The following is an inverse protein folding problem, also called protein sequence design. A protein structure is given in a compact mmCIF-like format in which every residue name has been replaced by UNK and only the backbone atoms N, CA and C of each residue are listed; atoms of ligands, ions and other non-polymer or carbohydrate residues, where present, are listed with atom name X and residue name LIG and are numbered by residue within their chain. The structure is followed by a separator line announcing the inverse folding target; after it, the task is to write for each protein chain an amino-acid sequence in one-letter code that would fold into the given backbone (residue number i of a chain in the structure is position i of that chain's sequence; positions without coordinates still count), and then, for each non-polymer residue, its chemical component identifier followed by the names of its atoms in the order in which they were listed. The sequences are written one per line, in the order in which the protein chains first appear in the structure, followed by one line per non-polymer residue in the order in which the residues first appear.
data_IF_452253986631
#
_entry.id   IF_452253986631
#
_cell.length_a   1.000
_cell.length_b   1.000
_cell.length_c   1.000
_cell.angle_alpha   90.00
_cell.angle_beta   90.00
_cell.angle_gamma   90.00
#
_symmetry.space_group_name_H-M   'P 1'
#
loop_
_entity.id
_entity.type
_entity.pdbx_description
1 polymer ?
#
# COMPACT_ATOMS: atom_id res chain seq x y z
N UNK A 1 10.56 -7.53 13.44
CA UNK A 1 9.87 -7.36 14.95
C UNK A 1 10.81 -6.95 15.75
N UNK A 2 10.58 -6.01 16.41
CA UNK A 2 11.81 -6.17 18.04
C UNK A 2 11.12 -6.49 18.97
N UNK A 3 11.88 -7.79 20.07
CA UNK A 3 10.83 -7.97 21.10
C UNK A 3 12.16 -8.08 22.01
N UNK A 4 11.12 -8.50 23.46
CA UNK A 4 11.65 -7.71 24.72
C UNK A 4 13.06 -8.71 25.00
N UNK A 5 13.61 -7.38 25.72
CA UNK A 5 13.68 -6.52 26.43
C UNK A 5 14.14 -5.22 25.65
N UNK A 6 14.08 -5.20 24.53
CA UNK A 6 14.74 -3.88 23.83
C UNK A 6 13.98 -3.24 22.84
N UNK A 7 12.29 -3.63 23.06
CA UNK A 7 11.12 -2.82 22.30
C UNK A 7 10.75 -1.76 23.56
N UNK A 8 10.76 -2.10 24.99
CA UNK A 8 10.72 -1.33 25.90
C UNK A 8 11.73 -0.19 26.21
N UNK A 9 13.16 -0.69 26.25
CA UNK A 9 14.49 0.27 25.91
C UNK A 9 14.13 1.06 24.91
N UNK A 10 14.04 0.40 23.57
CA UNK A 10 13.87 1.46 22.63
C UNK A 10 12.74 2.51 22.99
N UNK A 11 11.55 2.39 23.12
CA UNK A 11 10.19 2.97 23.59
C UNK A 11 10.35 4.08 24.44
N UNK A 12 11.48 3.78 25.71
CA UNK A 12 12.28 5.12 27.02
C UNK A 12 13.13 5.82 26.10
N UNK A 13 13.99 5.39 24.93
CA UNK A 13 14.21 6.46 24.56
C UNK A 13 13.77 6.78 23.17
N UNK A 14 12.71 6.79 22.68
CA UNK A 14 11.95 7.99 21.98
C UNK A 14 11.45 8.39 22.57
N UNK A 15 10.74 8.05 23.69
CA UNK A 15 10.08 8.97 24.75
C UNK A 15 11.56 10.30 25.52
N UNK A 16 12.51 9.25 25.80
CA UNK A 16 13.65 10.69 26.07
C UNK A 16 13.61 11.80 25.42
N UNK A 17 13.13 11.52 23.92
CA UNK A 17 13.55 12.80 22.95
C UNK A 17 12.66 13.89 23.04
N UNK A 18 11.47 13.84 23.91
CA UNK A 18 10.38 14.48 24.37
C UNK A 18 9.18 15.28 23.14
N UNK A 19 8.88 16.57 23.05
CA UNK A 19 7.70 17.12 21.89
C UNK A 19 8.66 17.05 21.07
N UNK A 20 8.10 16.36 19.62
CA UNK A 20 8.82 16.48 18.65
C UNK A 20 8.70 17.89 18.18
N UNK A 21 7.87 18.48 18.54
CA UNK A 21 7.59 20.48 17.66
C UNK A 21 9.07 21.10 18.65
N UNK A 22 9.45 20.50 19.70
CA UNK A 22 10.57 20.68 19.82
C UNK A 22 12.08 20.65 19.21
N UNK A 23 12.35 19.75 17.95
CA UNK A 23 12.91 19.08 17.16
C UNK A 23 13.09 20.43 15.98
N UNK A 24 14.27 20.89 16.17
CA UNK A 24 14.49 22.15 15.43
C UNK A 24 14.47 21.05 13.83
N UNK A 25 13.79 21.51 12.73
CA UNK A 25 13.96 20.72 11.11
C UNK A 25 14.86 21.44 11.02
N UNK A 26 16.14 20.60 10.18
CA UNK A 26 16.91 20.88 9.02
C UNK A 26 16.58 22.09 7.75
N UNK A 27 16.94 23.18 7.79
CA UNK A 27 16.26 24.27 6.84
C UNK A 27 17.16 24.30 5.63
N UNK A 28 18.52 23.16 5.12
CA UNK A 28 19.10 22.98 3.93
C UNK A 28 19.45 21.83 4.21
N UNK A 29 21.17 21.38 3.70
CA UNK A 29 21.38 19.96 3.55
C UNK A 29 21.36 18.84 3.18
N UNK A 30 20.44 18.85 2.90
CA UNK A 30 19.56 17.79 1.70
C UNK A 30 19.71 17.86 0.36
N UNK A 31 19.63 16.38 -0.33
CA UNK A 31 19.67 16.67 -1.54
C UNK A 31 18.20 16.59 -2.06
N UNK A 32 17.91 16.95 -2.85
CA UNK A 32 16.19 16.70 -3.25
C UNK A 32 16.52 15.69 -5.03
N UNK A 33 16.06 14.97 -4.68
CA UNK A 33 16.68 14.05 -6.13
C UNK A 33 15.58 14.34 -7.23
N UNK A 34 15.80 14.12 -8.19
CA UNK A 34 15.51 14.59 -9.30
C UNK A 34 14.41 13.82 -10.10
N UNK A 35 13.53 14.38 -10.27
CA UNK A 35 11.78 13.69 -10.27
C UNK A 35 12.40 12.69 -11.48
N UNK A 36 12.70 12.25 -12.30
CA UNK A 36 13.22 11.16 -13.08
C UNK A 36 13.32 9.70 -11.87
N UNK A 37 14.06 9.81 -10.72
CA UNK A 37 13.87 9.17 -9.78
C UNK A 37 12.51 8.06 -9.49
N UNK A 38 11.76 8.79 -9.29
CA UNK A 38 10.11 8.45 -9.13
C UNK A 38 9.93 8.02 -10.87
N UNK A 39 9.99 8.19 -11.63
CA UNK A 39 9.82 7.85 -13.16
C UNK A 39 10.56 6.20 -13.45
N UNK A 40 11.76 6.25 -12.79
CA UNK A 40 12.66 5.34 -12.95
C UNK A 40 11.98 3.77 -12.48
N UNK A 41 11.49 4.02 -11.18
CA UNK A 41 11.13 3.37 -10.51
C UNK A 41 9.56 2.75 -10.60
N UNK A 42 8.83 3.44 -11.22
CA UNK A 42 7.37 2.73 -12.49
C UNK A 42 7.79 2.29 -13.72
N UNK A 43 8.79 2.91 -13.99
CA UNK A 43 9.03 2.03 -15.27
C UNK A 43 9.60 0.48 -14.85
N UNK A 44 10.51 0.26 -14.08
CA UNK A 44 11.04 -0.72 -13.22
C UNK A 44 10.32 -1.56 -13.11
N UNK A 45 9.36 -0.84 -12.38
CA UNK A 45 8.14 -1.81 -11.52
C UNK A 45 7.22 -2.53 -12.46
N UNK A 46 6.54 -1.35 -13.45
CA UNK A 46 6.26 -1.77 -14.65
C UNK A 46 6.33 -2.99 -15.37
N UNK A 47 7.68 -2.60 -16.00
CA UNK A 47 8.66 -3.69 -16.51
C UNK A 47 8.47 -5.26 -16.05
N UNK A 48 8.17 -5.24 -14.59
CA UNK A 48 8.52 -6.33 -14.11
C UNK A 48 7.18 -7.70 -14.44
N UNK A 49 5.92 -6.82 -15.03
CA UNK A 49 4.66 -7.54 -15.71
C UNK A 49 5.29 -8.50 -16.96
N UNK A 50 4.80 -9.44 -16.78
CA UNK A 50 5.34 -10.45 -18.04
C UNK A 50 3.70 -10.72 -19.01
N UNK A 51 3.24 -9.48 -19.55
CA UNK A 51 1.95 -9.57 -20.28
C UNK A 51 2.20 -11.20 -21.15
N UNK A 52 3.02 -11.36 -21.58
CA UNK A 52 2.83 -12.74 -22.72
C UNK A 52 2.65 -14.32 -21.81
N UNK A 53 3.16 -14.13 -20.46
CA UNK A 53 2.35 -15.37 -19.76
C UNK A 53 1.33 -14.74 -18.91
N UNK A 54 1.01 -13.49 -18.66
CA UNK A 54 0.38 -13.73 -17.23
C UNK A 54 -0.80 -12.02 -17.91
N UNK A 55 -1.25 -12.34 -19.21
CA UNK A 55 -1.97 -11.18 -20.45
C UNK A 55 -2.96 -10.29 -19.55
N UNK A 56 -4.07 -11.39 -18.19
CA UNK A 56 -5.26 -10.39 -17.70
C UNK A 56 -4.98 -9.30 -17.07
N UNK A 57 -5.87 -8.15 -17.70
CA UNK A 57 -5.68 -6.69 -17.07
C UNK A 57 -7.10 -6.28 -16.93
N UNK A 58 -8.39 -7.03 -16.85
CA UNK A 58 -9.45 -6.69 -16.79
C UNK A 58 -9.91 -7.08 -15.09
N UNK A 59 -9.41 -6.34 -14.40
CA UNK A 59 -9.47 -5.75 -12.81
C UNK A 59 -10.14 -4.64 -12.28
N UNK A 60 -11.51 -4.09 -11.73
CA UNK A 60 -11.84 -3.15 -11.07
C UNK A 60 -11.17 -2.73 -9.86
N UNK A 61 -10.07 -2.39 -9.63
CA UNK A 61 -9.19 -2.64 -8.46
C UNK A 61 -9.71 -1.17 -7.53
N UNK A 62 -9.99 -1.21 -6.51
CA UNK A 62 -9.83 0.07 -5.59
C UNK A 62 -8.59 -0.24 -5.07
N UNK A 63 -7.87 1.24 -4.43
CA UNK A 63 -6.85 1.71 -3.89
C UNK A 63 -7.42 2.72 -2.85
N UNK A 64 -6.20 2.31 -1.90
CA UNK A 64 -6.36 3.20 -0.78
C UNK A 64 -4.82 3.09 -0.19
N UNK A 65 -4.17 4.70 -0.54
CA UNK A 65 -2.51 4.79 0.44
C UNK A 65 -3.29 5.48 1.63
N UNK A 66 -4.50 5.81 2.26
CA UNK A 66 -4.09 5.85 3.69
C UNK A 66 -3.94 7.38 4.21
N UNK A 67 -4.03 8.16 3.04
CA UNK A 67 -3.41 9.26 3.31
C UNK A 67 -1.61 9.25 3.30
N UNK A 68 -1.13 8.77 2.86
CA UNK A 68 -0.08 7.84 2.33
C UNK A 68 0.29 8.71 1.16
N UNK A 69 2.20 8.82 1.01
CA UNK A 69 2.80 9.43 -0.46
C UNK A 69 2.74 8.47 -1.12
N UNK A 70 2.14 7.17 -1.37
CA UNK A 70 2.60 6.30 -2.38
C UNK A 70 1.08 6.20 -3.14
N UNK A 71 0.08 6.88 -2.95
CA UNK A 71 -0.81 6.78 -4.04
C UNK A 71 -0.94 7.58 -5.57
N UNK A 72 -0.14 8.58 -5.50
CA UNK A 72 0.19 8.65 -7.10
C UNK A 72 1.16 7.73 -8.19
N UNK A 73 2.08 7.24 -6.87
CA UNK A 73 3.21 6.33 -7.41
C UNK A 73 2.44 4.77 -7.79
N UNK A 74 1.85 4.69 -7.04
CA UNK A 74 0.84 3.46 -6.81
C UNK A 74 -0.47 3.25 -8.41
N UNK A 75 -0.90 4.43 -8.28
CA UNK A 75 -1.78 4.28 -9.58
C UNK A 75 -0.83 4.69 -11.25
N UNK A 76 0.29 5.36 -10.94
CA UNK A 76 0.95 5.57 -12.25
C UNK A 76 1.34 3.89 -12.90
N UNK A 77 2.18 3.36 -11.60
CA UNK A 77 2.66 1.73 -11.80
C UNK A 77 1.42 0.97 -11.91
N UNK A 78 0.46 1.01 -11.37
CA UNK A 78 -0.92 0.00 -12.04
C UNK A 78 -1.48 0.12 -13.37
N UNK A 79 -1.39 1.51 -13.59
CA UNK A 79 -1.71 2.12 -15.08
C UNK A 79 -0.17 1.55 -16.04
N UNK A 80 0.51 1.86 -15.72
CA UNK A 80 1.78 1.57 -16.98
C UNK A 80 1.66 -0.02 -16.97
N UNK A 81 1.40 -0.87 -16.02
CA UNK A 81 1.49 -2.22 -16.23
C UNK A 81 0.14 -2.89 -17.03
N UNK A 82 -0.53 -1.47 -17.52
CA UNK A 82 -1.92 -2.06 -18.22
C UNK A 82 -3.43 -2.08 -17.47
N UNK A 83 -3.03 -1.83 -15.91
CA UNK A 83 -4.63 -1.88 -15.42
C UNK A 83 -5.05 -0.56 -15.66
N UNK A 84 -6.18 -0.48 -15.89
CA UNK A 84 -6.64 1.14 -16.50
C UNK A 84 -7.89 1.43 -15.64
N UNK A 85 -8.61 0.49 -14.57
CA UNK A 85 -9.47 0.60 -14.19
C UNK A 85 -9.60 0.86 -12.63
N UNK A 86 -8.58 1.81 -11.94
CA UNK A 86 -8.39 1.80 -10.89
C UNK A 86 -8.94 3.49 -9.93
N UNK A 87 -10.25 2.85 -9.33
CA UNK A 87 -10.87 3.78 -7.92
C UNK A 87 -10.02 4.29 -7.14
N UNK A 88 -9.55 5.38 -6.54
CA UNK A 88 -9.50 5.46 -5.93
C UNK A 88 -10.08 5.91 -4.36
N UNK A 89 -9.80 5.96 -3.34
CA UNK A 89 -10.65 6.26 -2.23
C UNK A 89 -10.62 7.44 -1.83
N UNK A 90 -11.62 8.46 -2.28
CA UNK A 90 -11.47 9.99 -2.26
C UNK A 90 -11.10 10.14 -0.98
N UNK A 91 -11.86 9.66 0.48
CA UNK A 91 -11.23 10.37 1.58
C UNK A 91 -10.07 9.98 2.11
N UNK A 92 -9.24 8.82 1.44
CA UNK A 92 -7.91 8.75 2.02
C UNK A 92 -6.93 8.95 0.68
N UNK A 93 -7.49 9.57 -0.56
CA UNK A 93 -6.20 9.46 -1.35
C UNK A 93 -5.34 11.01 -1.16
N UNK A 94 -5.75 11.65 -0.66
CA UNK A 94 -4.30 12.95 -0.40
C UNK A 94 -3.67 12.71 0.69
N UNK A 95 -2.50 12.99 0.70
CA UNK A 95 -1.51 12.53 1.99
C UNK A 95 -1.76 14.05 2.56
N UNK A 96 -1.93 13.47 3.97
CA UNK A 96 -2.58 13.54 5.17
C UNK A 96 -1.96 13.53 6.52
N UNK A 97 -1.04 14.41 7.29
CA UNK A 97 -0.31 13.51 8.32
C UNK A 97 -0.85 13.50 9.53
N UNK A 98 -2.51 14.46 9.56
CA UNK A 98 -3.14 14.00 10.77
C UNK A 98 -4.28 12.85 10.51
N UNK A 99 -4.22 12.52 9.59
CA UNK A 99 -4.65 11.25 9.08
C UNK A 99 -6.08 10.61 9.88
N UNK A 100 -7.02 11.84 9.50
CA UNK A 100 -8.02 11.79 9.60
C UNK A 100 -9.99 11.04 9.69
N UNK A 101 -9.05 9.76 9.26
CA UNK A 101 -10.15 8.73 8.38
C UNK A 101 -9.84 7.52 9.51
N UNK A 102 -8.90 7.43 10.22
CA UNK A 102 -8.10 6.22 10.61
C UNK A 102 -8.00 6.37 12.25
N UNK A 103 -8.23 5.83 13.22
CA UNK A 103 -7.40 5.95 14.55
C UNK A 103 -5.73 5.53 14.26
N UNK A 104 -5.39 4.48 13.46
CA UNK A 104 -3.90 4.13 13.60
C UNK A 104 -3.91 3.87 11.80
N UNK A 105 -2.96 4.45 10.99
CA UNK A 105 -2.57 4.26 9.66
C UNK A 105 -1.71 2.77 9.06
N UNK A 106 -2.56 1.75 9.61
CA UNK A 106 -2.04 0.43 9.35
C UNK A 106 -2.93 0.02 8.38
N UNK A 107 -3.21 -0.99 7.57
CA UNK A 107 -4.04 -1.62 7.02
C UNK A 107 -4.70 -2.91 7.15
N UNK A 108 -4.00 -3.44 8.50
CA UNK A 108 -4.24 -4.85 9.56
C UNK A 108 -4.93 -3.97 10.40
N UNK A 109 -5.05 -3.10 10.86
CA UNK A 109 -5.59 -2.50 12.33
C UNK A 109 -7.73 -3.06 11.75
N UNK A 110 -7.96 -3.04 12.81
CA UNK A 110 -9.80 -2.96 12.91
C UNK A 110 -10.33 -1.83 12.49
N UNK A 111 -11.30 -1.26 10.95
CA UNK A 111 -11.71 -0.19 10.61
C UNK A 111 -10.64 0.74 9.67
N UNK A 112 -9.68 0.04 9.15
CA UNK A 112 -8.18 0.98 8.55
C UNK A 112 -9.16 0.33 7.34
N UNK A 113 -9.90 -0.47 6.66
CA UNK A 113 -10.29 -0.93 5.58
C UNK A 113 -12.11 0.14 5.05
N UNK A 114 -12.69 0.13 6.45
CA UNK A 114 -14.33 0.30 5.68
C UNK A 114 -14.36 1.00 5.09
N UNK A 115 -13.55 2.22 4.54
CA UNK A 115 -13.89 3.11 3.10
C UNK A 115 -13.61 2.18 2.23
N UNK A 116 -12.06 1.72 1.81
CA UNK A 116 -12.04 0.94 0.51
C UNK A 116 -12.97 -0.49 0.30
N UNK A 117 -13.79 -1.03 1.29
CA UNK A 117 -14.45 -2.32 1.49
C UNK A 117 -15.62 -1.38 1.09
N UNK A 118 -16.10 -0.43 1.18
CA UNK A 118 -17.09 0.59 1.03
C UNK A 118 -17.64 0.59 -0.31
N UNK A 119 -16.27 1.27 -0.75
CA UNK A 119 -16.05 1.61 -1.56
C UNK A 119 -15.85 0.43 -3.48
N UNK A 120 -14.98 -0.64 -2.80
CA UNK A 120 -15.11 -1.28 -3.44
C UNK A 120 -16.67 -2.16 -3.29
N UNK A 121 -17.80 -2.06 -2.86
CA UNK A 121 -19.06 -2.19 -2.91
C UNK A 121 -19.67 -1.66 -3.37
N UNK A 122 -19.42 -0.10 -3.93
CA UNK A 122 -20.34 0.59 -4.65
C UNK A 122 -19.68 0.98 -6.55
N UNK A 123 -18.47 0.44 -6.61
CA UNK A 123 -18.27 -0.36 -7.92
C UNK A 123 -18.15 -1.65 -8.46
N UNK A 124 -18.51 -2.58 -7.04
CA UNK A 124 -17.97 -3.74 -7.80
C UNK A 124 -16.69 -4.56 -8.06
N UNK A 125 -15.91 -3.73 -7.12
CA UNK A 125 -14.38 -4.17 -7.26
C UNK A 125 -13.94 -5.57 -7.38
N UNK A 126 -13.19 -5.85 -8.02
CA UNK A 126 -12.42 -7.41 -7.92
C UNK A 126 -11.36 -7.66 -6.69
N UNK A 127 -10.65 -6.15 -6.63
CA UNK A 127 -10.02 -6.41 -5.87
C UNK A 127 -9.60 -4.97 -5.23
N UNK A 128 -8.97 -5.49 -3.46
CA UNK A 128 -9.11 -4.02 -2.73
C UNK A 128 -7.34 -4.16 -3.03
N UNK A 129 -6.63 -2.95 -2.89
CA UNK A 129 -5.27 -2.35 -2.86
C UNK A 129 -5.16 -1.55 -1.42
N UNK A 130 -4.31 -1.71 -0.30
CA UNK A 130 -4.39 -0.68 0.62
C UNK A 130 -2.66 -0.73 1.13
N UNK A 131 -2.15 0.58 0.84
CA UNK A 131 -0.39 1.22 1.15
C UNK A 131 -0.96 1.87 2.47
N UNK A 132 0.17 1.25 3.39
CA UNK A 132 0.44 2.01 4.83
C UNK A 132 0.93 3.57 4.37
N UNK A 133 1.11 4.19 5.23
CA UNK A 133 1.74 5.80 4.75
C UNK A 133 2.79 6.09 4.10
N UNK A 134 4.00 4.99 3.92
CA UNK A 134 5.05 5.19 3.52
C UNK A 134 5.56 4.23 2.75
N UNK A 135 4.05 3.23 2.34
CA UNK A 135 4.00 2.49 0.98
C UNK A 135 4.80 1.44 0.93
N UNK A 136 5.15 0.80 2.08
CA UNK A 136 6.41 0.05 2.30
C UNK A 136 5.55 -1.18 2.12
N UNK A 137 4.51 -1.28 2.87
CA UNK A 137 3.38 -2.66 2.91
C UNK A 137 2.00 -2.33 2.04
N UNK A 138 1.88 -3.25 1.74
CA UNK A 138 0.57 -3.70 0.62
C UNK A 138 0.05 -4.84 1.60
N UNK A 139 -1.55 -4.47 1.93
CA UNK A 139 -3.11 -5.04 2.22
C UNK A 139 -3.27 -5.06 0.72
N UNK A 140 -4.01 -6.73 0.95
CA UNK A 140 -5.24 -6.90 -0.36
C UNK A 140 -6.34 -7.77 0.25
N UNK A 141 -7.31 -7.23 -0.29
CA UNK A 141 -8.83 -7.68 0.28
C UNK A 141 -9.54 -7.99 -0.86
N UNK A 142 -9.97 -9.15 -1.04
CA UNK A 142 -10.85 -10.05 -2.20
C UNK A 142 -11.90 -10.48 -1.23
N UNK A 143 -13.18 -10.77 -2.11
CA UNK A 143 -14.26 -11.49 -2.50
C UNK A 143 -14.26 -12.82 -1.69
N UNK A 144 -14.26 -13.43 -0.28
CA UNK A 144 -14.36 -14.76 -0.32
C UNK A 144 -15.36 -15.76 -1.08
N UNK A 145 -15.02 -16.63 -1.83
CA UNK A 145 -15.62 -17.43 -3.26
C UNK A 145 -16.93 -17.88 -2.03
N UNK A 146 -16.75 -18.35 -1.13
CA UNK A 146 -18.00 -19.36 -0.14
C UNK A 146 -18.97 -18.51 0.34
N UNK A 147 -19.13 -17.66 0.69
CA UNK A 147 -19.61 -16.04 0.99
C UNK A 147 -19.92 -14.77 0.61
N UNK A 148 -19.01 -14.83 -0.32
CA UNK A 148 -19.13 -13.52 -0.85
C UNK A 148 -18.89 -12.47 -0.51
N UNK A 149 -18.43 -12.53 0.79
CA UNK A 149 -18.34 -11.93 1.93
C UNK A 149 -16.72 -10.83 1.43
N UNK A 150 -16.53 -9.63 1.77
CA UNK A 150 -14.82 -8.92 1.46
C UNK A 150 -14.04 -9.58 2.79
N UNK A 151 -13.13 -10.12 2.17
CA UNK A 151 -11.90 -10.16 3.51
C UNK A 151 -10.21 -9.50 2.97
N UNK A 152 -10.13 -9.28 3.86
CA UNK A 152 -8.40 -9.29 3.74
C UNK A 152 -7.62 -10.32 3.91
N UNK A 153 -6.81 -10.90 3.01
CA UNK A 153 -6.13 -11.59 3.15
C UNK A 153 -4.90 -11.21 3.92
N UNK A 154 -4.40 -12.28 4.74
CA UNK A 154 -3.57 -12.42 6.04
C UNK A 154 -1.97 -12.13 5.10
N UNK A 155 -1.04 -11.33 5.52
CA UNK A 155 0.73 -11.49 4.81
C UNK A 155 0.94 -12.41 4.43
N UNK A 156 0.91 -13.59 5.08
CA UNK A 156 1.23 -15.25 4.60
C UNK A 156 0.37 -15.19 3.59
N UNK A 157 -0.69 -15.44 3.03
CA UNK A 157 -1.40 -15.49 2.24
C UNK A 157 -1.28 -14.64 0.77
N UNK A 158 -0.79 -13.68 1.02
CA UNK A 158 -0.76 -12.93 0.35
C UNK A 158 0.87 -13.15 -0.48
N UNK A 159 1.87 -13.53 0.76
CA UNK A 159 3.15 -13.98 0.37
C UNK A 159 3.41 -15.30 -0.43
N UNK A 160 2.37 -16.29 0.23
CA UNK A 160 2.15 -17.70 -0.62
C UNK A 160 1.55 -17.49 -1.83
N UNK A 161 0.87 -16.64 -2.29
CA UNK A 161 0.27 -16.30 -3.50
C UNK A 161 1.80 -15.91 -4.59
N UNK A 162 1.97 -14.70 -4.28
CA UNK A 162 3.60 -14.06 -4.36
C UNK A 162 4.20 -14.86 -5.20
N UNK A 163 4.72 -15.76 -4.18
CA UNK A 163 5.60 -16.78 -4.46
C UNK A 163 5.70 -18.24 -5.24
N UNK A 164 3.90 -18.29 -5.40
CA UNK A 164 3.63 -19.36 -6.38
C UNK A 164 3.96 -18.73 -7.87
N UNK A 165 3.46 -17.11 -7.70
CA UNK A 165 3.51 -16.59 -9.00
C UNK A 165 4.88 -16.63 -9.59
N UNK A 166 5.75 -15.89 -9.01
CA UNK A 166 7.63 -16.23 -9.26
C UNK A 166 7.95 -17.35 -9.19
N UNK A 167 7.19 -18.74 -8.83
CA UNK A 167 8.25 -19.76 -9.20
C UNK A 167 7.10 -20.22 -10.70
N UNK A 168 5.71 -19.79 -10.42
CA UNK A 168 5.34 -20.67 -11.80
C UNK A 168 5.90 -19.79 -13.37
N UNK A 169 6.41 -18.58 -13.03
CA UNK A 169 7.12 -17.63 -14.19
C UNK A 169 8.70 -18.16 -14.32
N UNK A 170 9.35 -18.95 -13.33
CA UNK A 170 10.72 -19.14 -13.46
C UNK A 170 10.68 -20.67 -14.13
N UNK A 171 9.72 -20.84 -14.15
CA UNK A 171 9.34 -22.82 -14.66
C UNK A 171 8.78 -22.22 -16.32
N UNK A 172 8.08 -21.41 -16.96
CA UNK A 172 7.62 -21.44 -18.41
C UNK A 172 9.01 -20.41 -18.81
#
# INVERSE_FOLDING_TARGET
QIVAPYDARIAARINAVGALESIALATDGWTVLDPSVAADYERATAALTDAALFPSRDLRIVLTPMHGVGGETAVAVLNAAGFADVTLVAEQAEPDPDFPTVNFPNPEEPGALDLALEAAARVDADIVLANDPDADRAAVAAKDPDTGAWRMLRGDEVGALLGAHIVARLAA
#
